data_IF_829317046413
#
_entry.id   IF_829317046413
#
_cell.length_a   1.000
_cell.length_b   1.000
_cell.length_c   1.000
_cell.angle_alpha   90.00
_cell.angle_beta   90.00
_cell.angle_gamma   90.00
#
_symmetry.space_group_name_H-M   'P 1'
#
loop_
_entity.id
_entity.type
_entity.pdbx_description
1 polymer ?
#
# COMPACT_ATOMS: atom_id res chain seq x y z
N UNK A 1 -25.91 28.49 -41.35
CA UNK A 1 -26.01 28.51 -43.18
C UNK A 1 -25.05 27.15 -42.95
N UNK A 2 -25.37 26.21 -43.08
CA UNK A 2 -25.75 25.35 -44.85
C UNK A 2 -24.69 24.98 -45.24
N UNK A 3 -24.70 24.05 -45.73
CA UNK A 3 -25.73 22.56 -46.10
C UNK A 3 -24.28 21.29 -46.29
N UNK A 4 -24.76 19.91 -45.65
CA UNK A 4 -25.61 19.13 -46.54
C UNK A 4 -25.01 18.20 -47.59
N UNK A 5 -24.88 16.79 -47.60
CA UNK A 5 -24.89 15.98 -48.66
C UNK A 5 -23.93 15.66 -49.26
N UNK A 6 -24.05 14.52 -49.76
CA UNK A 6 -24.96 13.05 -49.42
C UNK A 6 -23.66 11.95 -50.68
N UNK A 7 -24.64 11.12 -50.17
CA UNK A 7 -24.27 9.30 -51.51
C UNK A 7 -22.94 9.10 -51.74
N UNK A 8 -22.58 7.95 -51.85
CA UNK A 8 -23.21 6.72 -52.02
C UNK A 8 -22.07 6.26 -53.63
N UNK A 9 -21.69 5.28 -53.43
CA UNK A 9 -21.39 3.94 -54.32
C UNK A 9 -20.56 3.16 -54.36
N UNK A 10 -20.22 1.98 -54.14
CA UNK A 10 -20.89 0.71 -54.98
C UNK A 10 -19.39 -0.01 -55.28
N UNK A 11 -18.91 -1.03 -55.61
CA UNK A 11 -19.08 -2.03 -56.26
C UNK A 11 -18.30 -4.21 -55.93
N UNK A 12 -19.49 -4.47 -55.67
CA UNK A 12 -18.78 -5.82 -56.16
C UNK A 12 -17.44 -6.49 -55.39
N UNK A 13 -17.36 -8.11 -54.91
CA UNK A 13 -18.32 -8.90 -55.84
C UNK A 13 -17.88 -10.39 -54.98
N UNK A 14 -19.38 -11.31 -54.96
CA UNK A 14 -19.80 -12.05 -55.52
C UNK A 14 -18.76 -13.29 -55.78
N UNK A 15 -19.42 -14.48 -55.16
CA UNK A 15 -20.02 -15.94 -55.75
C UNK A 15 -19.55 -17.27 -54.65
N UNK A 16 -20.72 -17.94 -54.93
CA UNK A 16 -21.77 -18.28 -54.70
C UNK A 16 -22.42 -19.76 -54.32
N UNK A 17 -23.56 -20.27 -53.96
CA UNK A 17 -23.99 -21.71 -53.92
C UNK A 17 -23.60 -22.86 -53.65
N UNK A 18 -24.35 -23.33 -52.91
CA UNK A 18 -25.19 -23.96 -52.68
C UNK A 18 -25.47 -25.51 -52.96
N UNK A 19 -26.19 -26.41 -52.19
CA UNK A 19 -27.32 -27.19 -51.59
C UNK A 19 -27.18 -28.57 -51.36
N UNK A 20 -28.04 -29.03 -50.60
CA UNK A 20 -28.74 -30.06 -49.97
C UNK A 20 -27.70 -31.67 -50.44
N UNK A 21 -27.94 -32.70 -49.76
CA UNK A 21 -28.81 -33.36 -48.71
C UNK A 21 -28.72 -34.25 -48.03
N UNK A 22 -29.76 -34.74 -47.01
CA UNK A 22 -29.79 -36.41 -46.52
C UNK A 22 -28.80 -37.52 -46.43
N UNK A 23 -29.11 -37.68 -45.06
CA UNK A 23 -29.39 -38.87 -44.21
C UNK A 23 -28.93 -39.97 -44.21
N UNK A 24 -27.85 -40.66 -43.96
CA UNK A 24 -28.38 -42.55 -43.46
C UNK A 24 -27.99 -42.77 -41.78
N UNK A 25 -28.60 -43.45 -41.06
CA UNK A 25 -28.26 -44.45 -40.40
C UNK A 25 -27.21 -45.62 -40.16
N UNK A 26 -26.39 -46.20 -39.07
CA UNK A 26 -26.45 -47.47 -38.96
C UNK A 26 -25.73 -47.65 -37.12
N UNK A 27 -25.90 -48.54 -36.75
CA UNK A 27 -25.40 -49.07 -35.29
C UNK A 27 -24.36 -50.10 -35.77
N UNK A 28 -24.06 -50.81 -34.56
CA UNK A 28 -23.82 -52.11 -34.15
C UNK A 28 -21.96 -52.20 -35.11
N UNK A 29 -21.12 -53.10 -34.10
CA UNK A 29 -21.04 -53.73 -32.83
C UNK A 29 -19.25 -54.65 -33.20
N UNK A 30 -18.88 -54.71 -32.05
CA UNK A 30 -17.99 -55.73 -31.72
C UNK A 30 -16.45 -55.27 -31.91
N UNK A 31 -15.81 -55.75 -31.06
CA UNK A 31 -14.35 -56.82 -30.45
C UNK A 31 -13.27 -56.29 -30.98
N UNK A 32 -12.33 -56.45 -30.24
CA UNK A 32 -10.53 -56.66 -30.11
C UNK A 32 -9.95 -55.17 -29.72
N UNK A 33 -9.92 -54.67 -28.53
CA UNK A 33 -8.43 -55.08 -27.93
C UNK A 33 -7.89 -55.09 -26.33
N UNK A 34 -8.27 -56.19 -25.68
CA UNK A 34 -7.38 -56.64 -24.95
C UNK A 34 -6.00 -56.70 -24.59
N UNK A 35 -5.58 -55.66 -24.73
CA UNK A 35 -4.01 -55.94 -24.26
C UNK A 35 -2.69 -54.53 -24.96
N UNK A 36 -3.64 -53.26 -24.27
CA UNK A 36 -3.36 -52.63 -24.51
C UNK A 36 -3.66 -51.40 -23.16
N UNK A 37 -4.09 -51.63 -22.05
CA UNK A 37 -4.21 -50.85 -20.81
C UNK A 37 -3.50 -51.09 -19.82
N UNK A 38 -2.64 -51.79 -19.62
CA UNK A 38 -1.84 -52.67 -18.78
C UNK A 38 -0.43 -51.87 -18.49
N UNK A 39 -0.37 -51.02 -19.91
CA UNK A 39 1.30 -50.69 -19.79
C UNK A 39 1.14 -48.89 -19.94
N UNK A 40 -0.09 -48.25 -19.32
CA UNK A 40 -0.46 -47.17 -19.25
C UNK A 40 -0.51 -46.39 -17.53
N UNK A 41 -0.58 -47.58 -17.21
CA UNK A 41 -1.35 -47.31 -15.35
C UNK A 41 -0.06 -47.29 -14.44
N UNK A 42 1.35 -46.89 -15.10
CA UNK A 42 2.94 -47.28 -14.47
C UNK A 42 3.57 -46.24 -14.76
N UNK A 43 2.84 -45.57 -15.90
CA UNK A 43 3.77 -43.91 -16.22
C UNK A 43 3.36 -42.85 -15.99
N UNK A 44 2.10 -42.36 -15.43
CA UNK A 44 1.57 -41.72 -14.56
C UNK A 44 1.72 -40.75 -13.10
N UNK A 45 2.41 -42.29 -12.11
CA UNK A 45 2.46 -42.11 -10.90
C UNK A 45 4.32 -41.46 -10.30
N UNK A 46 4.85 -41.13 -11.61
CA UNK A 46 5.94 -40.40 -11.29
C UNK A 46 6.59 -38.93 -11.67
N UNK A 47 5.48 -38.09 -11.76
CA UNK A 47 5.70 -36.82 -12.03
C UNK A 47 4.87 -35.73 -11.44
N UNK A 48 4.29 -35.38 -10.13
CA UNK A 48 3.46 -34.77 -9.12
C UNK A 48 4.30 -34.49 -7.87
N UNK A 49 5.88 -34.93 -7.72
CA UNK A 49 6.71 -34.82 -6.44
C UNK A 49 7.35 -33.23 -7.40
N UNK A 50 7.26 -32.02 -7.63
CA UNK A 50 7.45 -30.91 -7.55
C UNK A 50 7.09 -29.59 -6.39
N UNK A 51 8.06 -30.24 -5.45
CA UNK A 51 8.75 -28.83 -4.77
C UNK A 51 7.67 -28.22 -5.12
N UNK A 52 6.61 -27.58 -4.56
CA UNK A 52 5.55 -26.33 -4.03
C UNK A 52 6.35 -26.13 -2.51
N UNK A 53 7.32 -25.48 -2.68
CA UNK A 53 7.83 -24.96 -1.37
C UNK A 53 6.83 -23.91 -1.30
N UNK A 54 6.15 -24.00 0.37
CA UNK A 54 5.12 -23.05 0.75
C UNK A 54 5.01 -21.60 0.59
N UNK A 55 4.60 -21.11 -0.45
CA UNK A 55 4.64 -19.69 -0.43
C UNK A 55 4.62 -18.90 1.00
N UNK A 56 5.52 -17.97 1.19
CA UNK A 56 5.38 -17.41 2.83
C UNK A 56 4.45 -16.31 2.59
N UNK A 57 3.31 -16.33 1.92
CA UNK A 57 2.49 -15.57 1.66
C UNK A 57 1.35 -15.79 2.53
N UNK A 58 1.37 -17.26 2.53
CA UNK A 58 -0.06 -17.19 3.42
C UNK A 58 0.26 -17.24 5.00
N UNK A 59 1.26 -16.47 5.51
CA UNK A 59 0.77 -15.74 7.14
C UNK A 59 0.99 -14.75 7.06
N UNK A 60 1.11 -13.58 6.31
CA UNK A 60 0.90 -12.48 6.29
C UNK A 60 -0.73 -12.47 6.36
N UNK A 61 -1.23 -13.03 5.07
CA UNK A 61 -2.65 -12.81 4.68
C UNK A 61 -3.72 -13.46 6.21
N UNK A 62 -3.31 -14.21 6.48
CA UNK A 62 -4.11 -14.89 7.77
C UNK A 62 -4.20 -13.87 8.93
N UNK A 63 -2.57 -13.51 9.27
CA UNK A 63 -2.80 -12.16 10.32
C UNK A 63 -3.38 -10.80 10.09
N UNK A 64 -3.68 -10.39 8.89
CA UNK A 64 -4.30 -9.38 8.25
C UNK A 64 -5.86 -9.50 8.51
N UNK A 65 -6.30 -10.86 8.07
CA UNK A 65 -7.21 -10.87 8.34
C UNK A 65 -8.58 -11.21 9.81
N UNK A 66 -7.65 -10.42 10.77
CA UNK A 66 -8.23 -10.91 12.09
C UNK A 66 -8.65 -9.47 12.77
N UNK A 67 -7.47 -8.90 11.84
CA UNK A 67 -7.95 -6.95 12.33
C UNK A 67 -9.44 -6.67 11.55
N UNK A 68 -10.17 -5.57 11.91
CA UNK A 68 -11.11 -4.85 11.99
C UNK A 68 -10.78 -4.29 10.65
N UNK A 69 -11.86 -3.83 9.62
CA UNK A 69 -11.60 -3.58 8.44
C UNK A 69 -11.06 -1.81 8.55
N UNK A 70 -11.46 -1.27 9.45
CA UNK A 70 -11.24 0.35 9.92
C UNK A 70 -9.48 0.17 10.14
N UNK A 71 -8.98 -0.86 10.89
CA UNK A 71 -7.52 -0.49 11.32
C UNK A 71 -6.87 -0.92 10.18
N UNK A 72 -7.08 -1.95 8.89
CA UNK A 72 -6.49 -1.93 8.09
C UNK A 72 -6.36 -1.04 7.20
N UNK A 73 -7.50 0.12 6.85
CA UNK A 73 -7.29 1.19 5.88
C UNK A 73 -6.36 1.95 6.88
N UNK A 74 -6.87 2.35 8.06
CA UNK A 74 -5.93 3.59 8.67
C UNK A 74 -4.59 2.79 8.32
N UNK A 75 -3.87 1.83 8.69
CA UNK A 75 -2.62 1.01 9.00
C UNK A 75 -1.76 1.55 7.46
N UNK A 76 -3.17 1.13 6.30
CA UNK A 76 -2.70 0.94 5.05
C UNK A 76 -2.07 2.87 4.47
N UNK A 77 -3.49 3.36 4.90
CA UNK A 77 -2.73 5.17 4.70
C UNK A 77 -1.53 5.26 5.34
N UNK A 78 -1.50 4.85 6.45
CA UNK A 78 0.12 5.13 7.14
C UNK A 78 1.12 4.61 7.11
N UNK A 79 1.29 3.68 6.02
CA UNK A 79 2.20 3.38 5.71
C UNK A 79 2.56 3.87 4.21
N UNK A 80 1.17 4.18 3.52
CA UNK A 80 1.41 5.03 2.29
C UNK A 80 1.99 6.13 2.69
N UNK A 81 1.88 6.94 3.25
CA UNK A 81 2.18 8.05 3.74
C UNK A 81 3.28 8.19 4.25
N UNK A 82 3.71 7.03 4.98
CA UNK A 82 5.36 6.62 5.40
C UNK A 82 6.74 6.84 4.52
N UNK A 83 5.69 5.80 2.98
CA UNK A 83 7.16 5.87 2.44
C UNK A 83 6.94 7.09 1.38
N UNK A 84 5.74 7.92 1.00
CA UNK A 84 5.91 8.79 0.53
C UNK A 84 6.55 9.85 1.44
N UNK A 85 6.43 10.64 2.64
CA UNK A 85 7.19 11.39 3.23
C UNK A 85 8.99 10.96 3.38
N UNK A 86 9.40 9.54 3.80
CA UNK A 86 10.60 8.90 3.16
C UNK A 86 11.33 9.12 2.16
N UNK A 87 10.56 8.96 0.53
CA UNK A 87 10.98 9.23 -0.72
C UNK A 87 11.18 10.83 -1.01
N UNK A 88 10.24 11.50 -0.31
CA UNK A 88 10.10 12.70 -0.32
C UNK A 88 11.40 13.44 0.33
N UNK A 89 11.74 13.00 1.18
CA UNK A 89 12.91 13.20 2.18
C UNK A 89 14.22 13.33 2.04
N UNK A 90 14.32 12.14 1.04
CA UNK A 90 15.35 11.18 0.38
C UNK A 90 15.78 12.28 -0.45
N UNK A 91 14.74 12.60 -1.78
CA UNK A 91 14.92 13.27 -2.68
C UNK A 91 15.27 15.06 -2.40
N UNK A 92 14.70 15.55 -1.42
CA UNK A 92 15.35 16.52 -1.26
C UNK A 92 16.64 16.63 -0.42
N UNK A 93 17.29 15.93 0.17
CA UNK A 93 18.52 15.51 0.70
C UNK A 93 19.40 15.43 -0.74
N UNK A 94 19.01 14.60 -1.39
CA UNK A 94 20.08 14.73 -2.53
C UNK A 94 20.16 15.69 -3.11
N UNK A 95 19.03 16.53 -3.44
CA UNK A 95 19.16 17.61 -4.52
C UNK A 95 20.08 18.78 -4.09
N UNK A 96 19.38 19.05 -2.33
CA UNK A 96 20.35 19.81 -1.67
C UNK A 96 21.82 19.83 -1.29
N UNK A 97 22.12 18.48 -1.54
CA UNK A 97 23.47 17.72 -1.22
C UNK A 97 24.59 17.85 -1.98
N UNK A 98 23.57 17.74 -3.45
CA UNK A 98 24.05 17.87 -4.99
C UNK A 98 24.27 19.31 -5.45
N UNK A 99 23.17 20.01 -5.12
CA UNK A 99 23.49 21.55 -5.41
C UNK A 99 24.25 22.44 -4.45
N UNK A 100 24.62 21.75 -2.88
CA UNK A 100 25.38 22.59 -2.23
C UNK A 100 27.11 22.26 -2.40
N UNK A 101 27.23 21.01 -3.23
CA UNK A 101 28.30 20.52 -3.17
C UNK A 101 29.00 21.60 -4.83
N UNK A 102 28.13 21.35 -5.63
CA UNK A 102 27.98 22.20 -7.19
C UNK A 102 28.16 23.44 -6.89
N UNK A 103 28.07 24.21 -6.00
CA UNK A 103 27.90 25.55 -5.59
C UNK A 103 29.32 25.80 -4.78
N UNK A 104 29.67 24.64 -4.16
CA UNK A 104 31.03 24.55 -3.66
C UNK A 104 32.35 24.78 -4.51
N UNK A 105 31.72 24.03 -5.18
CA UNK A 105 32.93 23.35 -6.33
C UNK A 105 33.15 24.95 -7.36
N UNK A 106 31.90 25.60 -7.77
CA UNK A 106 32.33 26.94 -8.99
C UNK A 106 32.34 27.81 -8.07
N UNK A 107 32.25 27.59 -6.38
CA UNK A 107 33.14 28.80 -5.78
C UNK A 107 34.57 28.43 -5.39
N UNK A 108 34.92 27.30 -5.01
CA UNK A 108 36.40 27.14 -4.89
C UNK A 108 37.28 26.93 -6.60
N UNK A 109 36.74 26.82 -7.56
CA UNK A 109 37.15 27.18 -8.86
C UNK A 109 37.42 28.29 -9.34
N UNK A 110 36.07 29.57 -9.31
CA UNK A 110 36.62 30.92 -8.84
C UNK A 110 37.10 31.64 -8.22
N UNK A 111 37.52 31.27 -7.02
CA UNK A 111 38.08 32.17 -6.20
C UNK A 111 39.63 31.50 -5.77
N UNK A 112 39.98 30.10 -6.30
CA UNK A 112 41.18 29.62 -6.28
C UNK A 112 42.04 30.29 -7.43
N UNK A 113 41.46 30.97 -8.62
CA UNK A 113 42.18 31.68 -9.62
C UNK A 113 42.69 32.76 -9.07
N UNK A 114 41.87 33.61 -8.39
CA UNK A 114 42.58 34.36 -7.42
C UNK A 114 43.57 34.72 -6.28
N UNK A 115 43.45 33.48 -5.74
CA UNK A 115 44.10 33.04 -4.38
C UNK A 115 45.48 32.53 -5.27
N UNK A 116 45.59 31.77 -6.21
CA UNK A 116 46.39 31.37 -7.17
C UNK A 116 47.52 32.52 -7.53
N UNK A 117 47.14 33.46 -8.04
CA UNK A 117 47.69 34.35 -8.84
C UNK A 117 47.88 35.44 -8.13
N UNK A 118 47.75 35.18 -6.71
CA UNK A 118 48.66 36.29 -5.54
C UNK A 118 49.23 35.34 -5.01
N UNK A 119 49.62 34.05 -5.27
CA UNK A 119 50.57 32.90 -4.43
C UNK A 119 51.89 33.46 -4.01
N UNK A 120 52.47 33.90 -4.85
CA UNK A 120 53.99 34.62 -5.15
C UNK A 120 53.62 35.66 -3.98
N UNK A 121 52.45 36.60 -3.84
CA UNK A 121 53.13 37.52 -3.02
C UNK A 121 52.91 36.70 -1.45
N UNK A 122 52.08 35.84 -1.35
CA UNK A 122 51.73 35.31 -0.09
C UNK A 122 52.99 33.93 0.31
N UNK A 123 53.68 33.62 -1.28
CA UNK A 123 55.09 32.70 -0.53
C UNK A 123 56.28 33.73 0.07
N UNK A 124 56.38 35.13 -0.18
CA UNK A 124 57.40 35.62 0.27
C UNK A 124 56.81 36.43 2.02
N UNK A 125 55.88 36.08 2.72
CA UNK A 125 55.64 36.56 3.65
C UNK A 125 56.12 35.19 4.73
N UNK A 126 56.37 35.57 5.70
CA UNK A 126 57.12 34.39 6.92
C UNK A 126 55.78 33.81 7.85
N UNK A 127 56.38 32.22 7.66
CA UNK A 127 55.07 31.53 8.07
C UNK A 127 54.73 31.57 9.58
N UNK A 128 55.65 32.33 9.77
CA UNK A 128 55.56 32.97 11.64
C UNK A 128 53.95 34.37 11.89
N UNK A 129 53.91 34.71 10.57
CA UNK A 129 52.63 36.05 10.74
C UNK A 129 51.14 35.02 10.52
N UNK A 130 50.42 35.96 11.21
CA UNK A 130 48.70 35.11 10.76
C UNK A 130 48.30 35.39 9.74
N UNK A 131 47.60 34.10 8.99
CA UNK A 131 46.96 33.66 8.07
C UNK A 131 45.65 35.12 7.40
N UNK A 132 47.14 35.81 6.67
CA UNK A 132 46.05 36.87 6.08
C UNK A 132 45.47 36.13 4.57
N UNK A 133 43.82 35.52 5.03
CA UNK A 133 43.73 34.90 4.00
C UNK A 133 41.46 34.76 4.64
N UNK A 134 40.95 34.59 3.76
CA UNK A 134 40.12 33.87 4.16
C UNK A 134 39.89 32.88 5.08
N UNK A 135 39.89 33.00 6.24
CA UNK A 135 39.97 31.86 7.50
C UNK A 135 39.54 30.20 7.13
N UNK A 136 39.05 30.32 6.03
CA UNK A 136 38.07 29.16 5.63
C UNK A 136 39.34 27.79 4.31
N UNK A 137 40.13 28.54 4.29
CA UNK A 137 40.73 28.13 2.73
C UNK A 137 42.36 27.65 3.71
N UNK A 138 42.66 25.89 3.16
CA UNK A 138 43.94 25.71 3.44
C UNK A 138 44.79 25.59 1.60
N UNK A 139 45.83 25.94 1.73
CA UNK A 139 46.29 25.97 0.90
C UNK A 139 47.79 25.97 0.95
N UNK A 140 48.57 24.52 0.11
CA UNK A 140 49.95 23.96 0.46
C UNK A 140 50.03 24.22 -1.08
N UNK A 141 51.68 24.38 -1.15
CA UNK A 141 51.96 24.89 -2.50
C UNK A 141 53.47 23.28 -2.44
N UNK A 142 53.36 22.75 -3.57
CA UNK A 142 54.22 21.83 -3.53
C UNK A 142 55.05 21.80 -4.94
N UNK A 143 56.54 21.25 -4.56
CA UNK A 143 57.40 20.79 -6.32
C UNK A 143 56.67 20.04 -7.00
N UNK A 144 57.60 20.03 -7.83
CA UNK A 144 57.27 18.73 -9.25
C UNK A 144 57.80 17.68 -8.70
N UNK A 145 58.59 17.53 -7.30
CA UNK A 145 58.98 15.83 -6.51
C UNK A 145 58.16 15.81 -5.27
N UNK A 146 56.94 16.86 -5.62
CA UNK A 146 55.81 15.96 -4.55
C UNK A 146 56.47 16.53 -2.82
N UNK A 147 57.82 17.61 -3.00
CA UNK A 147 58.03 18.39 -1.50
C UNK A 147 57.41 19.50 -1.25
N UNK A 148 56.80 19.58 -0.15
CA UNK A 148 56.07 20.41 0.60
C UNK A 148 56.96 22.10 0.43
N UNK A 149 56.76 22.88 -0.18
CA UNK A 149 57.30 24.16 -0.69
C UNK A 149 56.95 25.55 0.47
N UNK A 150 55.72 25.29 0.46
CA UNK A 150 55.08 26.45 1.63
C UNK A 150 53.49 25.70 2.01
N UNK A 151 53.37 26.08 3.07
CA UNK A 151 51.56 25.95 2.98
C UNK A 151 51.10 27.06 4.03
N UNK A 152 51.00 28.45 3.17
CA UNK A 152 50.51 29.70 3.35
C UNK A 152 49.35 30.17 4.29
N UNK A 153 48.26 28.91 3.96
CA UNK A 153 46.49 29.38 4.55
C UNK A 153 46.79 28.26 5.48
N UNK A 154 46.24 28.25 6.69
CA UNK A 154 45.94 27.56 7.99
C UNK A 154 44.74 27.74 8.51
N UNK A 155 43.67 27.42 7.79
CA UNK A 155 42.23 27.46 8.95
C UNK A 155 42.27 27.04 10.16
N UNK A 156 42.66 28.24 11.24
CA UNK A 156 42.96 27.92 12.59
C UNK A 156 41.13 27.77 13.14
N UNK A 157 41.06 26.67 13.51
CA UNK A 157 39.29 26.34 13.73
C UNK A 157 39.33 27.02 15.89
N UNK A 158 38.38 27.56 16.21
CA UNK A 158 38.55 28.42 17.30
C UNK A 158 39.15 27.18 18.66
N UNK A 159 39.96 27.39 19.54
CA UNK A 159 41.01 26.69 19.83
C UNK A 159 42.28 26.30 19.30
N UNK A 160 43.14 25.37 20.42
CA UNK A 160 44.33 24.69 19.78
C UNK A 160 44.48 24.21 18.40
N UNK A 161 43.07 24.06 17.94
CA UNK A 161 42.61 22.58 16.77
C UNK A 161 42.93 23.66 15.52
N UNK A 162 43.77 22.37 15.09
CA UNK A 162 44.13 22.80 13.23
C UNK A 162 43.52 21.64 12.33
N UNK A 163 42.45 21.68 11.77
CA UNK A 163 41.99 20.74 11.06
C UNK A 163 42.73 21.03 9.26
N UNK A 164 43.24 19.85 8.68
CA UNK A 164 43.58 19.88 7.28
C UNK A 164 43.83 19.20 6.68
N UNK A 165 43.22 19.11 5.40
CA UNK A 165 43.52 17.90 4.30
C UNK A 165 43.95 17.40 4.29
N UNK A 166 43.56 15.74 4.37
CA UNK A 166 44.23 14.42 4.13
C UNK A 166 44.75 14.69 2.33
N UNK A 167 46.03 15.33 2.22
CA UNK A 167 46.68 15.17 1.20
C UNK A 167 47.81 13.72 0.37
N UNK A 168 47.05 13.41 -0.61
CA UNK A 168 48.03 12.33 -0.76
C UNK A 168 50.00 12.05 -1.01
N UNK A 169 50.58 11.62 0.20
CA UNK A 169 51.81 11.26 0.11
C UNK A 169 53.05 11.48 -0.70
N UNK A 170 52.88 10.63 -1.77
CA UNK A 170 53.05 10.44 -3.34
C UNK A 170 52.78 11.14 -4.32
N UNK A 171 51.90 12.53 -4.41
CA UNK A 171 51.74 13.49 -5.16
C UNK A 171 50.66 12.88 -6.39
N UNK A 172 50.65 13.32 -7.74
CA UNK A 172 50.04 12.87 -8.30
C UNK A 172 50.20 11.42 -9.35
N UNK A 173 50.72 10.92 -8.52
CA UNK A 173 50.83 9.62 -9.23
C UNK A 173 49.68 8.53 -9.18
N UNK A 174 48.93 8.85 -8.13
CA UNK A 174 47.65 7.78 -8.00
C UNK A 174 46.86 8.34 -9.24
N UNK A 175 46.41 7.47 -10.05
CA UNK A 175 45.58 7.70 -11.47
C UNK A 175 44.28 8.57 -10.99
N UNK A 176 43.66 8.32 -9.89
CA UNK A 176 42.43 8.98 -9.24
C UNK A 176 42.68 10.77 -9.25
N UNK A 177 43.54 12.05 -9.54
CA UNK A 177 43.65 13.00 -8.93
C UNK A 177 44.00 13.52 -10.57
N UNK A 178 42.83 14.76 -10.57
CA UNK A 178 43.09 15.51 -12.65
C UNK A 178 42.88 16.93 -11.82
N UNK A 179 43.63 17.25 -12.42
CA UNK A 179 43.95 18.85 -12.30
C UNK A 179 42.64 19.51 -12.48
N UNK A 180 42.70 20.61 -12.12
CA UNK A 180 41.33 21.17 -12.00
C UNK A 180 39.76 20.70 -12.09
N UNK A 181 39.78 19.91 -11.39
CA UNK A 181 38.92 19.23 -10.97
C UNK A 181 38.86 18.83 -9.65
N UNK A 182 37.63 19.15 -8.60
CA UNK A 182 37.38 19.58 -7.25
C UNK A 182 37.45 18.36 -6.74
N UNK A 183 38.06 17.26 -5.63
CA UNK A 183 37.61 15.89 -5.46
C UNK A 183 37.84 15.89 -3.84
N UNK A 184 36.96 15.34 -2.63
CA UNK A 184 36.89 15.38 -1.11
C UNK A 184 37.68 14.58 -0.49
N UNK A 185 38.45 14.61 0.38
CA UNK A 185 39.04 14.18 1.00
C UNK A 185 38.85 14.51 2.45
N UNK A 186 39.55 13.33 3.60
CA UNK A 186 38.93 13.23 4.83
C UNK A 186 39.42 14.72 5.58
N UNK A 187 39.90 14.67 6.81
CA UNK A 187 39.90 15.81 7.47
C UNK A 187 40.97 14.91 8.48
N UNK A 188 42.30 15.75 8.44
CA UNK A 188 43.38 15.89 9.93
C UNK A 188 43.34 16.28 10.63
N UNK A 189 42.78 15.94 12.21
CA UNK A 189 42.84 16.70 13.00
C UNK A 189 44.21 17.04 14.29
N UNK A 190 44.40 18.25 14.14
CA UNK A 190 45.82 18.23 15.13
C UNK A 190 45.74 19.68 15.96
N UNK A 191 45.92 18.45 17.60
CA UNK A 191 45.64 19.43 18.43
C UNK A 191 45.46 19.06 19.95
N UNK A 192 45.13 19.55 20.98
CA UNK A 192 44.35 18.90 22.01
C UNK A 192 42.88 18.98 22.36
N UNK A 193 42.37 17.75 21.58
CA UNK A 193 40.64 17.86 21.97
C UNK A 193 40.34 17.25 23.01
N UNK A 194 40.79 16.84 23.97
CA UNK A 194 40.25 16.93 25.20
C UNK A 194 39.52 18.19 26.25
N UNK A 195 39.81 19.71 25.68
CA UNK A 195 39.17 20.53 26.52
C UNK A 195 38.09 21.38 25.39
N UNK A 196 37.86 20.61 24.20
CA UNK A 196 37.23 21.48 23.07
C UNK A 196 35.64 21.14 22.81
N UNK A 197 34.36 21.64 22.47
CA UNK A 197 33.43 21.22 22.56
C UNK A 197 32.93 20.64 21.36
N UNK A 198 31.83 19.57 21.50
CA UNK A 198 31.91 18.57 20.36
C UNK A 198 31.58 19.56 19.46
N UNK A 199 30.68 20.27 19.01
CA UNK A 199 30.57 21.35 17.91
C UNK A 199 31.69 21.36 16.78
N UNK A 200 33.30 22.20 17.62
CA UNK A 200 34.20 22.06 17.31
C UNK A 200 35.10 20.84 16.75
N UNK A 201 34.73 20.02 17.50
CA UNK A 201 35.33 18.43 17.13
C UNK A 201 34.52 17.74 15.59
N UNK A 202 32.94 18.33 15.34
CA UNK A 202 32.47 17.70 14.62
C UNK A 202 32.77 18.28 13.20
N UNK A 203 33.06 19.85 13.49
CA UNK A 203 33.58 20.60 12.39
C UNK A 203 34.68 20.05 12.10
N UNK A 204 35.75 20.14 12.73
CA UNK A 204 37.48 19.65 12.68
C UNK A 204 37.44 18.22 12.01
N UNK A 205 36.72 17.31 11.95
CA UNK A 205 36.72 16.29 11.54
C UNK A 205 35.15 16.25 9.88
N UNK A 206 35.19 17.24 9.73
CA UNK A 206 34.45 17.10 8.20
C UNK A 206 34.83 17.47 6.98
N UNK A 207 35.24 16.77 5.90
CA UNK A 207 35.81 16.17 5.06
C UNK A 207 36.27 17.79 4.53
N UNK A 208 36.91 17.92 3.28
CA UNK A 208 37.83 19.24 2.61
C UNK A 208 37.38 18.48 1.09
N UNK A 209 36.89 19.96 0.44
CA UNK A 209 37.07 20.03 -1.14
C UNK A 209 37.55 20.54 -1.47
N UNK A 210 39.00 19.39 -2.01
CA UNK A 210 40.34 20.23 -2.71
C UNK A 210 40.07 20.38 -3.95
N UNK A 211 40.57 21.32 -4.92
CA UNK A 211 40.99 21.86 -6.34
C UNK A 211 42.71 21.99 -6.46
N UNK A 212 43.09 21.28 -7.23
CA UNK A 212 44.89 21.33 -7.53
C UNK A 212 44.76 22.17 -8.63
N UNK A 213 46.08 22.91 -8.91
CA UNK A 213 46.02 23.41 -9.72
C UNK A 213 47.86 23.80 -10.30
N UNK A 214 48.15 23.27 -11.64
CA UNK A 214 49.44 23.23 -11.89
C UNK A 214 50.01 24.97 -11.73
N UNK A 215 51.16 25.01 -11.04
CA UNK A 215 51.72 26.28 -11.20
C UNK A 215 53.06 26.35 -12.28
N UNK A 216 53.58 27.02 -12.93
CA UNK A 216 54.12 27.31 -14.44
C UNK A 216 55.03 28.56 -14.76
N UNK A 217 56.33 28.66 -14.75
CA UNK A 217 56.56 30.27 -15.73
C UNK A 217 56.24 30.04 -17.33
N UNK A 218 55.29 31.01 -17.45
CA UNK A 218 55.29 31.07 -19.20
C UNK A 218 56.66 31.47 -19.80
N UNK A 219 57.41 30.53 -20.91
CA UNK A 219 58.60 30.64 -21.19
C UNK A 219 57.72 31.95 -22.56
N UNK A 220 58.11 33.33 -22.53
CA UNK A 220 57.70 34.32 -23.52
C UNK A 220 58.08 33.99 -24.93
N UNK A 221 58.81 32.68 -25.31
CA UNK A 221 59.37 32.80 -26.76
C UNK A 221 58.29 31.42 -27.20
N UNK A 222 57.49 30.95 -25.90
CA UNK A 222 56.88 29.60 -26.86
C UNK A 222 55.44 29.76 -26.31
N UNK A 223 55.03 30.34 -25.53
CA UNK A 223 54.11 30.03 -24.19
C UNK A 223 53.62 28.94 -24.10
N UNK A 224 54.17 28.00 -23.77
CA UNK A 224 54.78 26.68 -23.37
C UNK A 224 54.61 26.70 -21.91
N UNK A 225 53.95 26.43 -20.91
CA UNK A 225 53.95 26.71 -19.51
C UNK A 225 54.38 25.06 -18.67
N UNK A 226 55.80 25.70 -18.44
CA UNK A 226 57.07 25.47 -17.59
C UNK A 226 56.24 24.76 -16.84
N UNK A 227 55.53 23.53 -16.22
CA UNK A 227 55.33 23.66 -15.03
C UNK A 227 55.70 22.94 -13.68
N UNK A 228 56.10 24.20 -13.16
CA UNK A 228 57.24 24.50 -11.60
C UNK A 228 56.52 23.69 -10.71
N UNK A 229 55.54 23.45 -10.28
CA UNK A 229 54.59 22.26 -9.43
C UNK A 229 53.46 22.43 -9.37
N UNK A 230 52.59 22.17 -8.47
CA UNK A 230 51.29 21.87 -7.86
C UNK A 230 51.03 23.10 -6.47
N UNK A 231 49.68 23.33 -6.67
CA UNK A 231 49.12 23.97 -6.03
C UNK A 231 47.39 23.46 -5.30
N UNK A 232 47.77 23.19 -4.19
CA UNK A 232 46.32 22.04 -3.48
C UNK A 232 45.90 23.56 -2.67
N UNK A 233 44.72 23.61 -3.08
CA UNK A 233 43.72 25.11 -2.22
C UNK A 233 42.30 23.98 -1.79
N UNK A 234 41.94 24.30 -0.57
CA UNK A 234 40.93 23.24 0.23
C UNK A 234 40.26 24.22 1.01
N UNK A 235 38.60 23.39 0.55
CA UNK A 235 37.85 24.21 1.41
C UNK A 235 37.40 23.36 2.45
N UNK A 236 36.49 23.69 3.46
CA UNK A 236 35.99 22.95 4.96
C UNK A 236 34.68 22.73 4.15
N UNK A 237 34.22 21.35 4.31
CA UNK A 237 32.77 21.15 4.08
C UNK A 237 31.97 21.62 5.43
N UNK A 238 32.29 21.94 6.30
CA UNK A 238 31.80 21.73 8.22
C UNK A 238 30.56 22.31 7.69
N UNK A 239 30.48 23.62 7.71
CA UNK A 239 29.18 24.39 7.53
C UNK A 239 28.02 24.13 6.32
N UNK A 240 28.55 23.65 5.39
CA UNK A 240 27.65 22.86 4.42
C UNK A 240 27.25 21.53 4.69
N UNK A 241 27.66 20.64 5.53
CA UNK A 241 27.41 19.59 6.41
C UNK A 241 26.11 20.13 7.58
N UNK A 242 26.29 20.78 8.16
CA UNK A 242 25.82 21.45 9.46
C UNK A 242 24.38 21.73 9.14
N UNK A 243 24.22 22.78 8.10
CA UNK A 243 23.55 23.39 7.11
C UNK A 243 22.25 21.92 6.51
N UNK A 244 22.65 20.83 6.08
CA UNK A 244 22.26 19.47 5.66
C UNK A 244 21.74 18.86 6.70
N UNK A 245 22.48 18.63 7.71
CA UNK A 245 22.21 18.33 9.19
C UNK A 245 20.77 18.60 9.59
N UNK A 246 21.07 20.27 9.58
CA UNK A 246 20.03 20.95 10.40
C UNK A 246 18.60 21.00 9.26
N UNK A 247 18.61 20.85 8.52
CA UNK A 247 17.49 20.51 7.50
C UNK A 247 17.01 19.34 7.22
N UNK A 248 17.88 18.33 7.25
CA UNK A 248 17.79 16.62 8.02
C UNK A 248 16.74 16.72 8.73
N UNK A 249 17.09 17.21 10.05
CA UNK A 249 16.31 17.38 11.27
C UNK A 249 14.78 18.24 11.08
N UNK A 250 14.92 19.18 10.63
CA UNK A 250 13.15 19.31 9.95
C UNK A 250 12.58 18.67 8.90
N UNK A 251 13.20 17.97 8.28
CA UNK A 251 12.56 17.27 7.61
C UNK A 251 12.17 15.65 8.48
N UNK A 252 12.77 15.44 8.97
CA UNK A 252 12.22 14.03 9.88
C UNK A 252 11.46 14.67 10.81
N UNK A 253 11.32 16.23 11.66
CA UNK A 253 10.50 16.86 12.56
C UNK A 253 9.14 16.87 11.62
N UNK A 254 9.45 17.27 10.54
CA UNK A 254 8.13 17.43 9.38
C UNK A 254 7.26 16.28 9.35
N UNK A 255 8.19 15.38 9.05
CA UNK A 255 7.42 13.90 8.52
C UNK A 255 6.99 13.20 9.67
N UNK A 256 7.63 13.26 10.91
CA UNK A 256 6.98 12.72 11.87
C UNK A 256 5.46 13.47 12.84
N UNK A 257 5.18 14.96 12.04
CA UNK A 257 3.80 15.84 12.11
C UNK A 257 3.10 15.14 11.18
N UNK A 258 3.66 15.02 9.92
CA UNK A 258 2.51 15.04 8.54
C UNK A 258 2.17 13.52 8.88
N UNK A 259 3.12 12.32 9.49
CA UNK A 259 2.28 11.06 9.81
C UNK A 259 1.46 11.16 11.19
N UNK A 260 1.64 12.12 12.41
CA UNK A 260 1.17 11.90 12.86
C UNK A 260 -0.78 12.29 12.99
N UNK A 261 -0.70 13.59 11.89
CA UNK A 261 -1.50 14.36 11.33
C UNK A 261 -2.50 13.43 9.95
N UNK A 262 -1.77 12.74 10.05
CA UNK A 262 -2.53 11.80 8.57
C UNK A 262 -2.99 10.68 9.61
N UNK A 263 -2.79 10.28 10.50
CA UNK A 263 -2.80 9.27 11.59
C UNK A 263 -4.39 9.26 12.12
N UNK A 264 -4.41 10.57 12.57
CA UNK A 264 -5.64 11.28 13.37
C UNK A 264 -6.31 11.69 12.12
N UNK A 265 -6.16 12.45 10.93
CA UNK A 265 -6.90 12.61 10.17
C UNK A 265 -7.81 11.03 9.35
N UNK A 266 -6.90 10.14 9.13
CA UNK A 266 -7.40 8.92 8.65
C UNK A 266 -8.73 8.45 9.62
N UNK A 267 -8.35 8.58 10.98
CA UNK A 267 -9.10 7.70 11.66
C UNK A 267 -10.15 8.09 12.22
N UNK A 268 -10.23 9.67 12.21
CA UNK A 268 -11.47 10.03 11.81
C UNK A 268 -12.23 9.90 10.71
N UNK A 269 -11.79 10.31 9.59
CA UNK A 269 -12.56 10.22 8.62
C UNK A 269 -12.77 8.48 7.80
N UNK A 270 -12.17 7.33 8.31
CA UNK A 270 -12.86 6.26 8.06
C UNK A 270 -13.13 5.62 9.80
N UNK A 271 -13.58 6.20 10.50
CA UNK A 271 -14.25 5.85 11.66
C UNK A 271 -15.71 6.81 11.09
N UNK A 272 -15.83 8.04 10.89
CA UNK A 272 -17.20 8.24 10.41
C UNK A 272 -17.38 7.79 9.28
N UNK A 273 -17.23 7.34 8.15
CA UNK A 273 -17.68 6.51 7.04
C UNK A 273 -17.68 5.15 7.26
N UNK A 274 -17.27 4.60 8.38
CA UNK A 274 -18.04 3.16 8.66
C UNK A 274 -18.98 3.06 9.63
N UNK A 275 -18.96 4.18 10.83
CA UNK A 275 -20.18 4.82 11.70
C UNK A 275 -21.71 4.06 10.77
N UNK A 276 -22.10 4.45 10.03
CA UNK A 276 -23.46 3.72 9.26
C UNK A 276 -23.35 2.53 9.23
N UNK A 277 -22.15 2.28 8.20
CA UNK A 277 -22.49 0.71 8.67
C UNK A 277 -22.01 -0.32 9.69
N UNK A 278 -22.18 0.20 10.92
CA UNK A 278 -21.58 -0.32 12.09
C UNK A 278 -23.17 -0.20 12.54
N UNK A 279 -24.08 0.92 12.53
CA UNK A 279 -25.08 0.96 12.86
C UNK A 279 -25.98 -0.08 11.93
N UNK A 280 -25.82 -0.37 11.03
CA UNK A 280 -26.76 -1.31 9.56
C UNK A 280 -26.46 -2.61 11.08
N UNK A 281 -25.15 -3.13 10.69
CA UNK A 281 -24.81 -4.45 11.32
C UNK A 281 -25.70 -4.49 13.14
N UNK A 282 -25.83 -4.05 13.77
CA UNK A 282 -26.37 -3.74 14.94
C UNK A 282 -27.62 -3.69 14.56
N UNK A 283 -28.20 -2.90 14.11
CA UNK A 283 -29.52 -2.93 13.71
C UNK A 283 -29.88 -4.95 13.06
N UNK A 284 -29.16 -5.49 12.29
CA UNK A 284 -29.07 -6.78 11.94
C UNK A 284 -29.42 -7.74 12.74
N UNK A 285 -28.35 -7.36 13.80
CA UNK A 285 -28.41 -8.31 14.48
C UNK A 285 -29.21 -8.06 15.95
N UNK A 286 -29.96 -7.08 15.88
CA UNK A 286 -31.37 -7.17 16.96
C UNK A 286 -32.68 -8.07 16.24
N UNK A 287 -32.56 -7.63 14.63
CA UNK A 287 -33.20 -8.17 13.80
C UNK A 287 -33.18 -9.48 13.67
N UNK A 288 -31.89 -10.48 13.26
CA UNK A 288 -31.69 -11.84 13.60
C UNK A 288 -31.79 -12.39 15.20
N UNK A 289 -32.30 -11.59 16.07
CA UNK A 289 -32.62 -11.89 17.60
C UNK A 289 -34.38 -12.39 17.30
N UNK A 290 -34.82 -11.78 16.67
CA UNK A 290 -36.26 -11.96 16.39
C UNK A 290 -37.18 -10.74 16.77
N UNK A 291 -36.64 -9.18 16.93
CA UNK A 291 -37.31 -7.92 16.49
C UNK A 291 -37.58 -7.25 15.24
N UNK A 292 -38.44 -7.94 15.07
CA UNK A 292 -38.62 -7.70 13.00
C UNK A 292 -39.39 -6.03 13.45
N UNK A 293 -39.51 -5.63 14.07
CA UNK A 293 -40.11 -4.39 13.99
C UNK A 293 -38.93 -3.09 13.73
N UNK A 294 -37.83 -3.58 14.72
CA UNK A 294 -36.29 -2.41 13.92
C UNK A 294 -36.47 -2.20 12.65
N UNK A 295 -35.90 -0.77 12.09
CA UNK A 295 -35.80 -0.66 10.71
C UNK A 295 -34.42 0.38 10.83
N UNK A 296 -33.70 -0.35 9.79
CA UNK A 296 -32.23 0.47 9.55
C UNK A 296 -32.53 2.30 9.40
N UNK A 297 -31.77 2.81 10.02
CA UNK A 297 -31.69 4.40 10.14
C UNK A 297 -31.61 4.88 8.26
N UNK A 298 -32.61 5.84 7.92
CA UNK A 298 -32.32 6.29 6.74
C UNK A 298 -30.81 6.71 6.48
N UNK A 299 -30.73 6.58 5.52
CA UNK A 299 -28.89 7.00 5.10
C UNK A 299 -29.79 8.50 3.50
N UNK A 300 -28.91 9.12 3.19
CA UNK A 300 -29.07 9.68 1.86
C UNK A 300 -29.05 8.54 0.15
N UNK A 301 -29.98 8.35 -0.18
CA UNK A 301 -29.97 7.43 -0.96
C UNK A 301 -29.23 7.43 -2.18
N UNK A 302 -28.53 8.53 -2.01
CA UNK A 302 -27.42 8.84 -3.30
C UNK A 302 -25.83 8.53 -3.05
N UNK A 303 -26.12 7.65 -1.82
CA UNK A 303 -25.18 6.78 -0.70
C UNK A 303 -25.18 5.43 -1.17
N UNK A 304 -23.82 4.74 -1.06
CA UNK A 304 -24.04 3.50 -1.36
C UNK A 304 -24.60 2.50 0.05
N UNK A 305 -24.49 3.77 1.02
CA UNK A 305 -24.42 3.13 2.45
C UNK A 305 -26.53 3.24 2.72
N UNK A 306 -26.82 4.10 1.35
CA UNK A 306 -28.24 4.53 1.97
C UNK A 306 -29.12 3.73 0.44
N UNK A 307 -28.71 3.14 -0.65
CA UNK A 307 -28.97 2.54 -1.31
C UNK A 307 -29.38 1.02 -0.31
N UNK A 308 -28.02 0.46 0.25
CA UNK A 308 -28.11 -0.59 0.69
C UNK A 308 -29.07 -0.57 2.11
N UNK A 309 -29.49 0.92 2.69
CA UNK A 309 -30.49 0.64 3.88
C UNK A 309 -31.80 0.54 3.11
N UNK A 310 -32.10 1.21 2.04
CA UNK A 310 -33.48 1.14 1.66
C UNK A 310 -33.98 -0.35 1.24
N UNK A 311 -32.76 -1.02 0.69
CA UNK A 311 -32.61 -2.33 0.11
C UNK A 311 -33.36 -3.69 1.16
N UNK A 312 -32.28 -3.58 2.39
CA UNK A 312 -32.59 -3.97 3.43
C UNK A 312 -34.04 -3.34 4.30
N UNK A 313 -34.54 -2.81 4.29
CA UNK A 313 -35.84 -1.94 4.77
C UNK A 313 -36.95 -2.79 4.35
N UNK A 314 -36.61 -2.44 2.69
CA UNK A 314 -37.50 -3.65 1.71
C UNK A 314 -37.65 -4.74 1.82
N UNK A 315 -36.48 -5.51 2.12
CA UNK A 315 -36.60 -6.97 2.62
C UNK A 315 -37.23 -7.06 4.01
N UNK A 316 -36.89 -6.52 4.92
CA UNK A 316 -37.66 -6.73 6.02
C UNK A 316 -39.26 -6.55 5.92
N UNK A 317 -39.44 -5.21 5.44
CA UNK A 317 -41.09 -5.10 5.27
C UNK A 317 -41.84 -6.24 4.48
N UNK A 318 -41.10 -7.22 3.59
CA UNK A 318 -41.65 -8.51 2.98
C UNK A 318 -41.53 -9.19 3.87
N UNK A 319 -40.73 -9.57 4.58
CA UNK A 319 -40.69 -10.73 6.24
C UNK A 319 -41.82 -10.74 6.58
N UNK A 320 -41.68 -9.13 7.11
CA UNK A 320 -42.70 -9.43 8.35
C UNK A 320 -44.30 -9.21 7.92
N UNK A 321 -44.48 -8.82 6.60
CA UNK A 321 -46.01 -9.37 5.89
C UNK A 321 -45.94 -10.81 6.01
N UNK A 322 -45.04 -11.17 5.06
CA UNK A 322 -45.35 -12.98 5.04
C UNK A 322 -45.28 -13.60 6.40
N UNK A 323 -45.11 -12.98 7.43
CA UNK A 323 -45.15 -13.50 9.06
C UNK A 323 -46.03 -13.31 9.15
N UNK A 324 -47.27 -12.06 9.44
CA UNK A 324 -48.57 -11.31 9.46
C UNK A 324 -49.24 -12.59 8.64
N UNK A 325 -49.29 -12.75 7.25
CA UNK A 325 -49.57 -13.50 6.75
C UNK A 325 -50.00 -15.31 7.18
N UNK A 326 -49.17 -15.60 7.58
CA UNK A 326 -48.97 -16.71 8.16
C UNK A 326 -49.67 -16.93 9.70
N UNK A 327 -49.59 -15.72 10.30
CA UNK A 327 -50.20 -15.65 11.59
C UNK A 327 -51.74 -15.85 11.51
N UNK A 328 -52.27 -14.96 10.25
CA UNK A 328 -53.72 -14.75 9.99
C UNK A 328 -54.00 -16.20 9.44
N UNK A 329 -53.10 -16.81 8.55
CA UNK A 329 -53.84 -18.28 8.00
C UNK A 329 -54.24 -19.12 9.10
N UNK A 330 -52.72 -19.22 10.16
CA UNK A 330 -52.76 -19.87 11.51
C UNK A 330 -54.00 -19.99 12.30
N UNK A 331 -54.48 -18.23 12.52
CA UNK A 331 -55.69 -17.93 13.18
C UNK A 331 -57.04 -18.71 12.45
N UNK A 332 -56.90 -18.46 11.39
CA UNK A 332 -58.31 -19.02 10.71
C UNK A 332 -58.33 -19.99 10.59
N UNK A 333 -57.09 -21.06 10.36
CA UNK A 333 -57.24 -22.27 10.27
C UNK A 333 -57.31 -23.03 11.81
N UNK A 334 -57.03 -22.32 12.96
CA UNK A 334 -57.48 -22.53 14.32
C UNK A 334 -58.73 -22.56 14.40
N UNK A 335 -59.61 -21.45 13.89
CA UNK A 335 -60.64 -21.40 14.14
C UNK A 335 -62.07 -22.25 13.46
N UNK A 336 -61.44 -22.70 12.17
CA UNK A 336 -61.79 -23.76 11.26
C UNK A 336 -62.08 -24.88 11.99
N UNK A 337 -60.92 -25.70 12.12
CA UNK A 337 -61.03 -26.89 13.37
C UNK A 337 -61.57 -26.90 14.47
N UNK A 338 -61.45 -25.27 15.23
CA UNK A 338 -62.90 -25.55 16.47
C UNK A 338 -63.84 -25.54 16.08
N UNK A 339 -64.40 -24.77 14.60
CA UNK A 339 -65.46 -24.88 14.14
C UNK A 339 -65.88 -25.77 13.90
N UNK A 340 -65.25 -26.63 12.92
CA UNK A 340 -65.30 -28.25 12.59
C UNK A 340 -65.45 -29.39 13.25
N UNK A 341 -64.74 -29.19 14.88
CA UNK A 341 -64.82 -30.34 15.93
C UNK A 341 -66.00 -30.02 16.76
N UNK A 342 -67.02 -28.92 16.73
CA UNK A 342 -68.27 -28.40 17.40
C UNK A 342 -69.58 -28.81 16.31
N UNK A 343 -69.08 -28.93 14.99
CA UNK A 343 -70.06 -29.45 14.30
C UNK A 343 -70.46 -30.73 13.57
N UNK A 344 -68.85 -31.46 14.30
CA UNK A 344 -69.04 -33.03 14.06
C UNK A 344 -69.31 -33.85 15.84
N UNK A 345 -69.13 -32.58 16.88
CA UNK A 345 -69.55 -33.59 17.85
C UNK A 345 -71.09 -33.83 18.20
N UNK A 346 -71.76 -33.18 17.68
CA UNK A 346 -73.30 -32.71 17.71
C UNK A 346 -73.96 -34.20 17.05
N UNK A 347 -73.53 -34.84 15.71
CA UNK A 347 -73.94 -35.60 14.74
C UNK A 347 -72.96 -36.91 15.43
N UNK A 348 -72.40 -36.66 16.08
CA UNK A 348 -71.44 -37.63 16.12
C UNK A 348 -72.07 -38.38 17.84
N UNK A 349 -72.58 -37.23 18.66
CA UNK A 349 -73.34 -38.19 20.08
C UNK A 349 -74.64 -38.06 19.44
N UNK A 350 -75.12 -37.82 18.45
CA UNK A 350 -76.82 -38.22 18.20
C UNK A 350 -76.37 -39.93 17.42
N UNK A 351 -75.42 -40.01 16.66
CA UNK A 351 -75.37 -41.29 15.71
C UNK A 351 -75.06 -42.29 17.38
N UNK A 352 -74.22 -41.61 18.91
CA UNK A 352 -73.64 -42.90 19.59
C UNK A 352 -75.07 -42.58 20.76
N UNK A 353 -76.24 -41.82 20.50
CA UNK A 353 -77.30 -41.89 21.14
C UNK A 353 -78.36 -42.85 20.72
N UNK A 354 -78.16 -42.79 19.74
CA UNK A 354 -79.07 -43.91 18.65
C UNK A 354 -78.41 -45.50 18.80
N UNK A 355 -77.32 -46.21 18.54
CA UNK A 355 -76.16 -46.85 18.77
C UNK A 355 -76.58 -47.61 20.57
N UNK A 356 -76.57 -46.96 21.59
CA UNK A 356 -76.92 -46.93 22.60
C UNK A 356 -78.31 -47.91 22.89
N UNK A 357 -79.37 -46.75 21.68
CA UNK A 357 -80.74 -47.28 22.11
C UNK A 357 -80.94 -48.86 21.33
N UNK A 358 -80.11 -49.08 20.07
CA UNK A 358 -80.10 -50.37 19.79
C UNK A 358 -79.56 -51.64 20.47
N UNK A 359 -78.29 -51.07 21.32
CA UNK A 359 -78.13 -52.10 21.93
C UNK A 359 -79.11 -52.61 23.10
N UNK A 360 -79.75 -51.44 24.00
CA UNK A 360 -80.13 -51.69 24.73
C UNK A 360 -81.49 -53.00 24.04
N UNK A 361 -82.29 -52.49 23.18
CA UNK A 361 -83.53 -52.95 22.25
C UNK A 361 -83.25 -54.53 21.91
N UNK A 362 -81.87 -54.46 21.63
CA UNK A 362 -81.16 -55.89 20.93
C UNK A 362 -81.16 -56.74 22.20
N UNK A 363 -81.01 -56.83 24.08
CA UNK A 363 -80.30 -57.24 25.40
C UNK A 363 -81.86 -57.55 25.86
N UNK A 364 -83.05 -56.99 25.21
CA UNK A 364 -84.56 -57.59 25.88
C UNK A 364 -85.12 -58.64 24.93
N UNK A 365 -85.48 -59.69 25.58
CA UNK A 365 -85.67 -61.11 24.87
C UNK A 365 -87.30 -60.83 24.43
N UNK A 366 -87.19 -61.18 22.60
CA UNK A 366 -89.03 -60.84 21.96
C UNK A 366 -88.75 -59.64 21.04
N UNK A 367 -87.58 -58.69 20.64
CA UNK A 367 -88.06 -57.27 20.06
C UNK A 367 -86.68 -57.47 19.29
N UNK A 368 -86.04 -58.39 18.51
CA UNK A 368 -85.68 -58.35 17.59
C UNK A 368 -85.90 -57.58 16.05
N UNK A 369 -87.50 -57.43 15.78
CA UNK A 369 -88.07 -57.30 15.00
C UNK A 369 -88.17 -55.49 14.96
N UNK A 370 -88.21 -54.30 16.20
CA UNK A 370 -87.86 -53.48 16.24
C UNK A 370 -86.74 -52.77 16.21
N UNK A 371 -85.64 -53.38 16.80
CA UNK A 371 -84.21 -53.25 16.32
C UNK A 371 -83.87 -52.89 15.25
N UNK A 372 -84.67 -53.99 14.28
CA UNK A 372 -84.01 -54.01 12.13
C UNK A 372 -85.13 -52.69 11.99
N UNK A 373 -86.27 -52.15 12.69
CA UNK A 373 -86.78 -51.21 12.15
C UNK A 373 -86.23 -49.52 12.55
N UNK A 374 -85.79 -49.85 13.59
CA UNK A 374 -84.71 -48.87 13.73
C UNK A 374 -83.61 -48.06 12.66
N UNK A 375 -82.95 -49.58 12.41
CA UNK A 375 -81.81 -49.23 11.30
C UNK A 375 -82.69 -48.72 10.10
N UNK A 376 -83.51 -49.12 9.60
CA UNK A 376 -84.17 -48.88 8.40
C UNK A 376 -84.69 -47.35 8.82
N UNK A 377 -85.42 -47.07 9.65
CA UNK A 377 -85.48 -45.59 9.78
C UNK A 377 -83.73 -44.16 9.53
N UNK A 378 -83.03 -45.07 10.75
CA UNK A 378 -81.35 -44.13 10.34
C UNK A 378 -81.18 -44.50 8.33
N UNK A 379 -80.90 -45.17 8.16
CA UNK A 379 -81.00 -45.28 6.32
C UNK A 379 -81.99 -44.39 5.84
N UNK A 380 -83.23 -43.89 6.11
CA UNK A 380 -83.85 -43.14 5.49
C UNK A 380 -83.82 -41.80 5.64
N UNK A 381 -82.95 -41.43 7.00
CA UNK A 381 -82.77 -39.87 7.79
C UNK A 381 -81.57 -39.62 6.97
N UNK A 382 -80.72 -40.08 6.45
CA UNK A 382 -79.25 -40.09 5.78
C UNK A 382 -79.38 -39.41 4.19
#
# INVERSE_FOLDING_TARGET
MQSSNNNNDNTESTISSSTNNSSNNSSRDDSDVSTAEKSVAIAQSKSDKKDKKPRKTCWLRRRINAIPLSTRLVACTLAILTVAAFCISLSIQQLVGNYLLEKTDVQLASQAQFVYDNADSLRMKNSNQSSVGPNNYFMQVRDTHNKIISTPLIPKIKGSIVSVPKLPADGFDSKKIVTHKPYTTPAIVKGNNNKVDAITKKAAKSPWRVLVLTWGQKNNYNSELSVSGYVYIALSLSDQIDTVSTLTRYCIMVSIAVILFGAVFAAIIIQSALRPLKRIEKTASKIASGDLSKRVPSAPENTEVGSLAASLNSMLARIERGFNEQEDMTEKMKRFVSDASHELRTPLAAIHGYAELYTMWRNMPGEQERADDSIAHIKASS
#
